data_IF_481454287001
#
_entry.id   IF_481454287001
#
_cell.length_a   1.000
_cell.length_b   1.000
_cell.length_c   1.000
_cell.angle_alpha   90.00
_cell.angle_beta   90.00
_cell.angle_gamma   90.00
#
_symmetry.space_group_name_H-M   'P 1'
#
loop_
_entity.id
_entity.type
_entity.pdbx_description
1 polymer ?
#
# COMPACT_ATOMS: atom_id res chain seq x y z
N UNK A 1 18.42 2.59 -1.51
CA UNK A 1 17.88 2.32 0.03
C UNK A 1 18.60 3.03 0.96
N UNK A 2 18.23 3.88 1.56
CA UNK A 2 19.17 4.54 2.16
C UNK A 2 19.13 3.89 3.63
N UNK A 3 20.80 3.46 3.92
CA UNK A 3 20.91 2.93 5.57
C UNK A 3 20.69 3.37 6.62
N UNK A 4 19.47 3.61 7.49
CA UNK A 4 19.16 4.37 8.51
C UNK A 4 19.71 3.10 9.65
N UNK A 5 20.65 2.92 10.07
CA UNK A 5 21.19 2.44 10.88
C UNK A 5 21.11 2.59 12.32
N UNK A 6 19.89 2.29 13.31
CA UNK A 6 19.77 2.35 14.57
C UNK A 6 18.40 3.11 15.00
N UNK A 7 17.58 3.05 14.01
CA UNK A 7 15.90 2.27 14.98
C UNK A 7 15.21 1.25 13.88
N UNK A 8 15.33 0.03 14.63
CA UNK A 8 14.48 -1.26 13.99
C UNK A 8 13.04 -0.44 13.86
N UNK A 9 12.76 0.23 12.75
CA UNK A 9 11.59 1.25 12.18
C UNK A 9 10.94 -0.26 12.01
N UNK A 10 9.80 -0.65 12.95
CA UNK A 10 8.79 -1.61 12.40
C UNK A 10 8.34 -1.19 11.58
N UNK A 11 8.52 -1.89 10.58
CA UNK A 11 7.88 -1.57 8.85
C UNK A 11 6.45 -2.10 9.07
N UNK A 12 5.37 -1.65 9.29
CA UNK A 12 3.86 -2.56 9.46
C UNK A 12 3.05 -1.59 8.45
N UNK A 13 2.45 -2.34 7.94
CA UNK A 13 1.50 -2.04 6.84
C UNK A 13 0.44 -2.60 7.17
N UNK A 14 -1.56 -2.15 6.13
CA UNK A 14 -2.41 -2.69 6.53
C UNK A 14 -2.55 -3.04 5.22
N UNK A 15 -2.53 -4.37 5.23
CA UNK A 15 -3.54 -5.06 3.62
C UNK A 15 -5.12 -4.51 2.90
N UNK A 16 -5.59 -4.12 2.19
CA UNK A 16 -6.59 -4.51 1.99
C UNK A 16 -6.86 -5.03 0.91
N UNK A 17 -7.62 -6.52 1.33
CA UNK A 17 -7.98 -7.72 0.46
C UNK A 17 -9.65 -7.52 -0.11
N UNK A 18 -9.85 -7.55 -0.77
CA UNK A 18 -11.14 -7.27 -1.95
C UNK A 18 -11.10 -8.83 -3.13
N UNK A 19 -12.43 -8.89 -2.55
CA UNK A 19 -12.54 -10.51 -3.85
C UNK A 19 -13.92 -10.19 -4.50
N UNK A 20 -14.26 -10.54 -5.22
CA UNK A 20 -15.81 -11.05 -6.32
C UNK A 20 -16.67 -12.12 -5.60
N UNK A 21 -17.55 -12.20 -5.39
CA UNK A 21 -18.68 -13.12 -4.99
C UNK A 21 -18.05 -14.83 -5.45
N UNK A 22 -17.60 -14.43 -6.80
CA UNK A 22 -17.14 -15.84 -7.80
C UNK A 22 -15.66 -16.33 -7.41
N UNK A 23 -15.13 -15.42 -6.06
CA UNK A 23 -13.91 -16.08 -5.55
C UNK A 23 -12.79 -15.34 -6.27
N UNK A 24 -12.90 -14.64 -7.21
CA UNK A 24 -11.38 -13.85 -7.64
C UNK A 24 -10.84 -12.60 -6.92
N UNK A 25 -9.51 -12.68 -6.56
CA UNK A 25 -9.17 -11.45 -5.92
C UNK A 25 -8.91 -10.77 -6.69
N UNK A 26 -9.44 -9.64 -6.12
CA UNK A 26 -9.12 -8.32 -6.42
C UNK A 26 -7.62 -7.36 -6.56
N UNK A 27 -6.93 -6.60 -7.03
CA UNK A 27 -6.21 -6.39 -6.31
C UNK A 27 -5.72 -5.88 -4.87
N UNK A 28 -4.90 -5.99 -4.54
CA UNK A 28 -4.22 -5.63 -3.21
C UNK A 28 -4.28 -4.07 -2.90
N UNK A 29 -4.63 -3.58 -1.92
CA UNK A 29 -3.69 -1.98 -1.56
C UNK A 29 -3.48 -2.44 -0.11
N UNK A 30 -1.65 -2.26 -0.19
CA UNK A 30 -1.17 -1.86 1.00
C UNK A 30 -0.90 -0.35 1.27
N UNK A 31 -1.45 -0.17 2.33
CA UNK A 31 -1.24 1.22 3.13
C UNK A 31 -0.37 1.53 3.86
N UNK A 32 0.77 1.97 3.97
CA UNK A 32 2.13 2.37 4.47
C UNK A 32 1.53 3.50 5.47
N UNK A 33 2.02 3.40 7.22
CA UNK A 33 1.92 4.94 7.64
C UNK A 33 2.96 5.93 7.51
N UNK A 34 2.48 7.21 7.36
CA UNK A 34 3.25 8.30 7.50
C UNK A 34 3.01 9.02 6.34
N UNK A 35 3.98 10.18 6.41
CA UNK A 35 4.16 11.30 5.15
C UNK A 35 3.84 11.64 3.61
N UNK A 36 4.58 10.75 3.77
CA UNK A 36 5.24 10.99 2.13
C UNK A 36 5.49 9.30 1.21
N UNK A 37 5.64 9.36 0.20
CA UNK A 37 5.96 8.22 -0.70
C UNK A 37 7.21 7.29 -0.54
N UNK A 38 8.13 8.23 -0.04
CA UNK A 38 9.74 7.44 0.65
C UNK A 38 9.50 6.98 1.67
N UNK A 39 7.81 6.81 1.90
CA UNK A 39 8.03 5.54 3.33
C UNK A 39 7.21 4.49 2.71
N UNK A 40 6.63 4.10 1.36
CA UNK A 40 6.71 2.97 0.47
C UNK A 40 7.93 2.19 -0.11
N UNK A 41 7.36 0.79 -0.61
CA UNK A 41 8.55 -0.12 -0.60
C UNK A 41 9.27 0.77 -2.10
N UNK A 42 10.40 0.41 -2.16
CA UNK A 42 11.35 1.44 -3.24
C UNK A 42 10.53 0.95 -5.19
N UNK A 43 10.35 1.72 -5.34
CA UNK A 43 9.89 0.98 -7.15
C UNK A 43 11.19 0.47 -7.22
N UNK A 44 12.41 0.34 -7.06
CA UNK A 44 13.75 -0.48 -7.26
C UNK A 44 13.67 -1.28 -6.67
N UNK A 45 12.55 -2.34 -5.42
CA UNK A 45 13.22 -3.40 -4.63
C UNK A 45 12.43 -4.31 -5.67
N UNK A 46 13.63 -5.53 -5.34
CA UNK A 46 13.34 -6.68 -5.85
C UNK A 46 11.73 -7.57 -5.82
N UNK A 47 11.53 -7.90 -7.29
CA UNK A 47 9.91 -8.29 -7.09
C UNK A 47 8.90 -7.32 -7.62
N UNK A 48 9.37 -5.56 -7.22
CA UNK A 48 8.34 -4.83 -7.64
C UNK A 48 7.84 -4.69 -8.87
N UNK A 49 8.11 -5.15 -10.58
CA UNK A 49 7.47 -5.31 -11.50
C UNK A 49 6.71 -6.02 -11.11
N UNK A 50 6.57 -7.57 -10.54
CA UNK A 50 5.74 -8.24 -10.26
C UNK A 50 4.66 -8.26 -9.52
N UNK A 51 5.08 -7.05 -8.86
CA UNK A 51 3.97 -7.03 -7.74
C UNK A 51 3.06 -5.81 -8.65
N UNK A 52 2.85 -5.70 -9.07
CA UNK A 52 2.83 -4.33 -10.41
C UNK A 52 1.64 -5.05 -11.01
N UNK A 53 2.57 -6.03 -11.67
CA UNK A 53 1.56 -7.27 -12.98
C UNK A 53 0.83 -8.00 -12.23
N UNK A 54 0.65 -8.17 -10.76
CA UNK A 54 -0.22 -8.78 -9.81
C UNK A 54 -1.22 -7.76 -9.41
N UNK A 55 -1.07 -6.52 -10.33
CA UNK A 55 -2.28 -5.33 -9.30
C UNK A 55 -1.89 -4.93 -8.32
N UNK A 56 -0.98 -5.18 -7.37
CA UNK A 56 -1.03 -4.15 -6.03
C UNK A 56 -0.68 -2.62 -6.18
N UNK A 57 -1.32 -2.32 -5.24
CA UNK A 57 -1.34 -0.58 -4.89
C UNK A 57 -0.60 -0.58 -3.57
N UNK A 58 0.30 0.35 -3.94
CA UNK A 58 0.82 1.11 -2.63
C UNK A 58 0.57 2.23 -2.37
N UNK A 59 -0.30 2.36 -1.44
CA UNK A 59 -0.85 3.81 -0.49
C UNK A 59 -0.05 4.34 0.67
N UNK A 60 0.18 5.65 0.96
CA UNK A 60 0.89 5.65 2.50
C UNK A 60 -0.85 6.74 3.28
N UNK A 61 -0.58 6.60 4.50
CA UNK A 61 -1.58 7.32 5.00
C UNK A 61 -0.61 8.31 6.22
N UNK A 62 -1.17 9.74 6.00
CA UNK A 62 -0.53 10.92 6.80
C UNK A 62 -1.69 10.92 7.22
N UNK A 63 -1.43 10.58 8.96
CA UNK A 63 -2.80 10.82 10.05
C UNK A 63 -1.64 11.81 11.17
N UNK A 64 -3.38 12.53 11.88
CA UNK A 64 -2.31 13.12 12.94
C UNK A 64 -1.91 12.47 14.20
N UNK A 65 -2.74 11.06 14.24
CA UNK A 65 -2.07 10.26 15.29
C UNK A 65 -1.15 9.26 14.20
N UNK A 66 0.67 9.87 15.05
CA UNK A 66 1.99 9.22 14.28
C UNK A 66 2.10 7.49 14.22
N UNK A 67 2.03 7.47 13.01
CA UNK A 67 2.22 5.95 13.13
C UNK A 67 0.63 5.13 13.04
N UNK A 68 -0.15 5.75 12.20
CA UNK A 68 -1.68 4.96 12.04
C UNK A 68 -0.91 4.30 10.56
N UNK A 69 -1.29 3.40 10.13
CA UNK A 69 -1.29 2.22 9.26
C UNK A 69 -3.02 1.73 8.71
N UNK A 70 -4.09 2.48 9.02
CA UNK A 70 -4.96 2.39 8.68
C UNK A 70 -5.75 2.86 7.38
N UNK A 71 -6.38 2.22 6.46
CA UNK A 71 -6.98 2.60 5.49
C UNK A 71 -7.76 4.20 5.84
N UNK A 72 -8.06 4.61 5.15
CA UNK A 72 -8.63 6.31 5.01
C UNK A 72 -9.61 6.80 4.22
N UNK A 73 -10.61 7.40 4.55
CA UNK A 73 -11.17 8.00 2.85
C UNK A 73 -10.79 8.04 2.12
N UNK A 74 -9.38 8.64 2.45
CA UNK A 74 -8.91 8.87 0.59
C UNK A 74 -8.11 7.61 0.14
N UNK A 75 -7.41 7.02 0.72
CA UNK A 75 -6.74 5.63 0.25
C UNK A 75 -8.08 4.56 0.06
N UNK A 76 -9.09 4.44 0.39
CA UNK A 76 -10.18 4.11 -0.05
C UNK A 76 -10.65 4.32 -1.63
N UNK A 77 -10.90 5.69 -1.85
CA UNK A 77 -11.01 6.19 -2.86
C UNK A 77 -10.08 5.99 -4.09
N UNK A 78 -8.66 6.05 -3.78
CA UNK A 78 -7.61 5.67 -4.53
C UNK A 78 -7.83 3.94 -4.88
N UNK A 79 -8.12 3.17 -4.24
CA UNK A 79 -8.47 1.73 -4.69
C UNK A 79 -9.52 1.81 -5.34
N UNK A 80 -10.53 2.36 -4.83
CA UNK A 80 -11.50 2.18 -5.75
C UNK A 80 -12.13 2.55 -6.90
N UNK A 81 -10.99 3.66 -7.45
CA UNK A 81 -10.77 3.87 -8.73
C UNK A 81 -9.92 3.01 -9.40
N UNK A 82 -9.26 2.87 -8.85
CA UNK A 82 -7.94 1.85 -9.82
C UNK A 82 -8.71 0.32 -9.86
N UNK A 83 -9.91 -0.06 -9.44
CA UNK A 83 -10.54 -0.99 -8.92
C UNK A 83 -11.66 -0.91 -10.75
N UNK A 84 -12.21 -0.06 -10.47
CA UNK A 84 -13.19 0.95 -11.78
C UNK A 84 -12.74 1.24 -13.15
N UNK A 85 -11.23 1.44 -13.06
CA UNK A 85 -10.25 1.52 -14.27
C UNK A 85 -9.62 0.83 -14.94
N UNK A 86 -9.29 -0.53 -14.32
CA UNK A 86 -8.70 -1.60 -14.92
C UNK A 86 -9.33 -2.73 -14.59
N UNK A 87 -10.63 -3.17 -14.46
CA UNK A 87 -12.11 -3.97 -15.09
C UNK A 87 -12.12 -4.17 -16.24
#
# INVERSE_FOLDING_TARGET
>A
QVDIIAKDEKRAYTLLVASTPEGNFLPFQQVWGGASKQLLPSAKAHNMSDTWDYGFNFAFTKSDRRGSHFSTLKTMKEVHLDLLLNV
#
